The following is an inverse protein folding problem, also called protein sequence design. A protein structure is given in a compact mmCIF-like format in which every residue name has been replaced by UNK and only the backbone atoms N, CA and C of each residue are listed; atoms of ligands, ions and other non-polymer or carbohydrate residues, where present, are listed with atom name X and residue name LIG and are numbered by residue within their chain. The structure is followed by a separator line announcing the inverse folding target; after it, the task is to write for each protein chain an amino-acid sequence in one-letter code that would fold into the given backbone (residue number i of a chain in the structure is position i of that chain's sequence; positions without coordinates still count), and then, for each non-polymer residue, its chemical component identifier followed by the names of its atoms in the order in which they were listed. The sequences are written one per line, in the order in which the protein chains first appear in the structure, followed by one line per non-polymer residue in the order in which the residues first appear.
data_IF_658717994658
#
_entry.id   IF_658717994658
#
_cell.length_a   1.000
_cell.length_b   1.000
_cell.length_c   1.000
_cell.angle_alpha   90.00
_cell.angle_beta   90.00
_cell.angle_gamma   90.00
#
_symmetry.space_group_name_H-M   'P 1'
#
loop_
_entity.id
_entity.type
_entity.pdbx_description
1 polymer ?
#
# COMPACT_ATOMS: atom_id res chain seq x y z
N UNK A 1 1.09 13.48 12.48
CA UNK A 1 0.11 14.35 11.66
C UNK A 1 -1.31 13.66 12.47
N UNK A 2 -2.24 14.37 12.64
CA UNK A 2 -3.53 14.09 13.27
C UNK A 2 -4.62 13.41 11.88
N UNK A 3 -4.99 12.93 12.06
CA UNK A 3 -6.56 11.76 10.81
C UNK A 3 -7.11 13.26 10.15
N UNK A 4 -7.57 14.42 10.80
CA UNK A 4 -7.68 16.07 10.32
C UNK A 4 -7.45 16.75 9.40
N UNK A 5 -5.98 16.69 9.99
CA UNK A 5 -4.75 17.42 8.85
C UNK A 5 -4.66 16.59 7.62
N UNK A 6 -4.70 15.21 7.59
CA UNK A 6 -4.44 14.34 6.31
C UNK A 6 -5.64 14.56 5.61
N UNK A 7 -7.07 14.47 5.83
CA UNK A 7 -8.05 15.06 5.09
C UNK A 7 -8.32 16.05 4.62
N UNK A 8 -7.78 17.25 5.28
CA UNK A 8 -8.00 18.42 4.46
C UNK A 8 -6.69 18.91 3.67
N UNK A 9 -5.70 18.14 3.75
CA UNK A 9 -4.45 18.46 2.57
C UNK A 9 -4.89 17.51 1.33
N UNK A 10 -5.96 16.46 1.28
CA UNK A 10 -6.33 15.62 0.18
C UNK A 10 -7.68 16.58 -0.33
N UNK A 11 -8.24 17.33 0.37
CA UNK A 11 -9.49 18.05 -0.18
C UNK A 11 -8.76 19.09 -0.69
N UNK A 12 -7.78 19.88 -0.40
CA UNK A 12 -7.20 20.93 -1.44
C UNK A 12 -6.65 20.54 -2.59
N UNK A 13 -5.63 19.34 -3.03
CA UNK A 13 -4.60 19.12 -3.84
C UNK A 13 -5.19 17.84 -4.83
N UNK A 14 -6.01 17.08 -3.69
CA UNK A 14 -6.33 15.42 -4.65
C UNK A 14 -5.19 14.87 -4.88
N UNK A 15 -4.34 15.20 -3.75
CA UNK A 15 -2.45 14.28 -3.68
C UNK A 15 -2.76 13.12 -2.93
N UNK A 16 -2.09 11.88 -3.60
CA UNK A 16 -2.07 10.88 -2.36
C UNK A 16 -0.83 10.01 -2.80
N UNK A 17 -0.36 8.89 -1.96
CA UNK A 17 0.93 8.44 -1.66
C UNK A 17 0.90 7.62 -0.75
N UNK A 18 1.49 6.38 -1.44
CA UNK A 18 1.73 4.91 -0.84
C UNK A 18 3.03 4.41 -1.05
N UNK A 19 4.02 4.36 0.08
CA UNK A 19 5.26 3.72 -0.14
C UNK A 19 5.03 1.84 0.71
N UNK A 20 5.90 0.68 0.05
CA UNK A 20 5.59 -0.16 0.53
C UNK A 20 6.98 -0.30 0.65
N UNK A 21 7.94 -1.10 1.50
CA UNK A 21 8.46 -1.65 1.59
C UNK A 21 9.29 -2.58 0.64
N UNK A 22 10.28 -2.73 -0.13
CA UNK A 22 11.09 -3.79 -0.98
C UNK A 22 11.61 -5.19 -0.08
N UNK A 23 11.21 -6.30 -0.88
CA UNK A 23 11.40 -7.01 -0.01
C UNK A 23 12.50 -8.16 -0.57
N UNK A 24 13.68 -8.30 -0.46
CA UNK A 24 14.98 -8.74 -1.06
C UNK A 24 16.20 -9.40 -0.55
N UNK A 25 15.46 -9.39 1.19
CA UNK A 25 16.77 -10.07 1.96
C UNK A 25 17.60 -9.22 2.35
N UNK A 26 17.62 -7.73 1.44
CA UNK A 26 18.37 -6.83 1.79
C UNK A 26 18.43 -5.48 3.22
N UNK A 27 19.09 -5.65 4.22
CA UNK A 27 18.68 -5.23 5.11
C UNK A 27 19.47 -3.27 5.22
N UNK A 28 18.22 -2.17 5.74
CA UNK A 28 18.30 -1.10 5.08
C UNK A 28 19.90 -1.11 6.54
N UNK A 29 20.27 0.23 5.51
CA UNK A 29 21.31 0.86 5.76
C UNK A 29 21.18 2.28 7.29
N UNK A 30 21.98 2.37 8.31
CA UNK A 30 21.97 3.27 8.83
C UNK A 30 21.64 4.81 8.11
N UNK A 31 22.63 4.93 7.16
CA UNK A 31 23.00 6.22 6.55
C UNK A 31 21.80 6.67 5.28
N UNK A 32 20.66 5.19 5.22
CA UNK A 32 20.02 5.74 3.79
C UNK A 32 18.48 6.13 4.96
N UNK A 33 18.39 7.49 3.96
CA UNK A 33 16.82 7.84 4.26
C UNK A 33 15.79 7.16 4.99
N UNK A 34 14.94 7.70 5.24
CA UNK A 34 13.31 7.32 5.49
C UNK A 34 12.78 7.63 4.02
N UNK A 35 11.85 5.92 3.83
CA UNK A 35 11.24 6.10 2.84
C UNK A 35 9.68 6.65 2.66
N UNK A 36 9.45 6.90 4.03
CA UNK A 36 8.09 8.03 4.52
C UNK A 36 8.23 9.40 4.38
N UNK A 37 9.90 10.18 4.00
CA UNK A 37 10.03 11.38 3.01
C UNK A 37 9.54 11.08 2.05
N UNK A 38 9.26 10.59 1.23
CA UNK A 38 9.05 10.57 0.04
C UNK A 38 7.44 10.38 -0.51
N UNK A 39 6.62 10.18 0.88
CA UNK A 39 5.09 10.63 1.34
C UNK A 39 5.18 11.68 1.35
N UNK A 40 5.66 12.45 2.14
CA UNK A 40 5.44 13.87 2.62
C UNK A 40 6.21 14.78 1.86
N UNK A 41 7.57 14.47 1.30
CA UNK A 41 8.06 15.61 0.09
C UNK A 41 6.73 15.25 -0.97
N UNK A 42 6.09 14.19 -1.48
CA UNK A 42 5.55 14.76 -2.90
C UNK A 42 3.67 15.40 -1.76
N UNK A 43 3.27 14.82 -1.32
CA UNK A 43 1.91 15.64 -0.34
C UNK A 43 1.90 17.10 -0.13
N UNK A 44 3.67 17.59 -0.08
CA UNK A 44 3.72 18.88 0.18
C UNK A 44 4.20 19.70 -0.70
N UNK A 45 4.76 19.08 -1.57
CA UNK A 45 5.38 19.50 -3.34
C UNK A 45 4.42 19.90 -4.15
N UNK A 46 4.90 20.40 -5.46
CA UNK A 46 3.95 21.04 -6.21
C UNK A 46 4.36 20.03 -7.85
N UNK A 47 5.22 19.17 -7.94
CA UNK A 47 5.59 18.82 -8.93
C UNK A 47 4.67 17.50 -9.51
N UNK A 48 4.08 17.43 -10.50
CA UNK A 48 3.40 16.13 -11.07
C UNK A 48 4.20 14.89 -10.47
N UNK A 49 2.76 13.81 -10.17
CA UNK A 49 3.10 12.31 -9.98
C UNK A 49 4.36 12.06 -10.93
N UNK A 50 4.44 12.48 -12.31
CA UNK A 50 5.66 11.83 -13.00
C UNK A 50 7.04 12.47 -12.98
N UNK A 51 6.74 14.25 -12.83
CA UNK A 51 8.11 14.96 -12.73
C UNK A 51 9.04 14.27 -10.98
N UNK A 52 8.06 14.22 -9.53
CA UNK A 52 8.40 13.82 -8.85
C UNK A 52 9.35 12.66 -8.53
N UNK A 53 7.98 11.39 -9.43
CA UNK A 53 8.93 9.89 -9.61
C UNK A 53 10.13 9.96 -10.39
N UNK A 54 10.68 10.97 -11.46
CA UNK A 54 11.84 11.57 -11.76
C UNK A 54 13.16 11.61 -11.34
N UNK A 55 12.62 12.41 -10.21
CA UNK A 55 13.48 13.37 -10.00
C UNK A 55 14.00 12.84 -8.37
N UNK A 56 13.40 11.67 -7.74
CA UNK A 56 13.87 10.90 -6.65
C UNK A 56 15.77 10.00 -6.82
N UNK A 57 16.23 10.20 -6.18
CA UNK A 57 17.71 10.08 -5.94
C UNK A 57 17.33 8.49 -5.04
N UNK A 58 17.09 7.49 -6.10
CA UNK A 58 16.83 5.95 -6.00
C UNK A 58 17.82 5.73 -4.90
N UNK A 59 18.96 5.80 -5.04
CA UNK A 59 20.16 5.28 -4.09
C UNK A 59 20.47 5.67 -2.28
N UNK A 60 19.34 6.67 -2.34
CA UNK A 60 19.81 7.61 -0.77
C UNK A 60 18.47 6.66 -0.41
N UNK A 61 17.87 5.71 -0.56
CA UNK A 61 16.97 4.64 -0.18
C UNK A 61 16.93 3.01 0.23
N UNK A 62 16.57 2.64 1.40
CA UNK A 62 16.66 1.25 1.22
C UNK A 62 15.70 0.36 0.26
N UNK A 63 15.48 -0.10 -0.30
CA UNK A 63 14.22 -0.90 -1.22
C UNK A 63 12.64 -0.56 -1.08
N UNK A 64 12.14 0.04 -1.99
CA UNK A 64 10.87 0.71 -1.76
C UNK A 64 9.83 0.29 -3.07
N UNK A 65 8.99 0.22 -3.16
CA UNK A 65 7.53 0.74 -3.93
C UNK A 65 6.90 1.98 -3.39
N UNK A 66 6.87 2.98 -4.50
CA UNK A 66 6.25 3.96 -4.43
C UNK A 66 4.89 4.14 -5.35
N UNK A 67 3.57 4.56 -4.61
CA UNK A 67 2.39 4.64 -5.64
C UNK A 67 2.38 6.54 -5.39
N UNK A 68 2.04 7.01 -6.13
CA UNK A 68 1.51 8.44 -6.07
C UNK A 68 0.96 8.97 -7.02
N UNK A 69 -0.31 10.04 -6.44
CA UNK A 69 -1.60 10.15 -7.77
C UNK A 69 -1.50 11.37 -7.08
N UNK A 70 -1.95 12.73 -8.08
CA UNK A 70 -3.46 13.36 -8.25
C UNK A 70 -4.13 13.37 -8.64
N UNK A 71 -5.17 14.39 -9.36
CA UNK A 71 -6.89 14.71 -9.83
C UNK A 71 -6.53 14.02 -11.36
N UNK A 72 -4.93 13.84 -11.62
CA UNK A 72 -4.90 14.01 -13.60
C UNK A 72 -3.99 12.63 -13.32
N UNK A 73 -3.50 11.64 -12.82
CA UNK A 73 -2.88 10.93 -12.84
C UNK A 73 -2.40 9.88 -11.60
N UNK A 74 -1.87 8.98 -11.66
CA UNK A 74 -1.06 7.98 -10.78
C UNK A 74 0.20 7.75 -11.35
N UNK A 75 0.87 7.27 -10.67
CA UNK A 75 2.49 6.63 -11.14
C UNK A 75 2.87 5.91 -9.93
N UNK A 76 3.61 4.55 -10.31
CA UNK A 76 4.29 3.55 -9.72
C UNK A 76 5.50 3.49 -10.06
N UNK A 77 6.57 3.66 -9.20
CA UNK A 77 7.86 3.54 -9.09
C UNK A 77 8.55 2.74 -8.10
N UNK A 78 9.88 2.23 -8.56
CA UNK A 78 10.72 1.54 -7.11
C UNK A 78 12.12 2.04 -7.59
N UNK A 79 13.13 1.54 -6.62
CA UNK A 79 14.53 1.78 -6.76
C UNK A 79 14.92 0.17 -7.06
N UNK A 80 14.18 -0.46 -7.38
CA UNK A 80 14.74 -2.52 -7.45
C UNK A 80 14.22 -2.46 -9.24
N UNK A 81 14.49 -1.16 -9.73
CA UNK A 81 14.12 -1.84 -11.31
C UNK A 81 13.13 -1.14 -12.04
N UNK A 82 12.07 -1.21 -11.52
CA UNK A 82 11.13 -0.63 -12.09
C UNK A 82 10.79 1.20 -12.12
N UNK A 83 11.12 1.65 -13.49
CA UNK A 83 11.05 2.87 -14.02
C UNK A 83 9.58 3.48 -13.48
N UNK A 84 9.50 4.89 -13.26
CA UNK A 84 8.76 5.86 -13.31
C UNK A 84 7.54 5.36 -14.23
N UNK A 85 6.23 4.75 -13.97
CA UNK A 85 5.09 4.09 -14.73
C UNK A 85 3.85 4.48 -14.41
N UNK A 86 3.46 4.87 -15.65
CA UNK A 86 1.76 5.81 -15.31
C UNK A 86 0.75 4.45 -14.98
N UNK A 87 -0.06 4.35 -13.90
CA UNK A 87 -0.85 3.51 -13.50
C UNK A 87 -2.72 4.15 -14.02
N UNK A 88 -3.03 3.15 -15.31
CA UNK A 88 -4.26 3.52 -16.01
C UNK A 88 -5.35 3.07 -15.24
N UNK A 89 -6.54 3.25 -15.82
CA UNK A 89 -8.13 2.56 -15.59
C UNK A 89 -7.78 1.29 -14.90
N UNK A 90 -7.35 0.43 -13.75
CA UNK A 90 -7.53 -1.38 -13.73
C UNK A 90 -7.83 -1.19 -12.50
N UNK A 91 -7.50 -2.26 -11.89
CA UNK A 91 -7.20 -3.29 -10.96
C UNK A 91 -6.08 -3.26 -10.28
N UNK A 92 -5.26 -2.60 -9.81
CA UNK A 92 -3.67 -2.70 -9.44
C UNK A 92 -3.49 -3.70 -7.80
N UNK A 93 -2.60 -4.87 -7.47
CA UNK A 93 -2.71 -5.23 -6.22
C UNK A 93 -1.19 -5.27 -6.06
N UNK A 94 -0.48 -4.38 -4.88
CA UNK A 94 0.84 -4.43 -4.98
C UNK A 94 1.66 -4.72 -3.95
N UNK A 95 2.36 -5.30 -4.20
CA UNK A 95 2.62 -5.84 -2.71
C UNK A 95 4.61 -5.71 -2.71
N UNK A 96 5.44 -6.04 -1.59
CA UNK A 96 6.57 -6.10 -1.50
C UNK A 96 7.93 -6.61 -2.31
N UNK A 97 7.37 -6.71 -3.68
CA UNK A 97 8.24 -6.50 -4.89
C UNK A 97 7.87 -6.22 -5.95
N UNK A 98 8.46 -6.90 -7.31
CA UNK A 98 8.10 -6.18 -8.82
C UNK A 98 6.77 -5.96 -8.59
N UNK A 99 5.53 -4.66 -8.99
CA UNK A 99 4.73 -4.62 -9.18
C UNK A 99 3.54 -5.26 -10.23
N UNK A 100 4.14 -6.36 -10.97
CA UNK A 100 3.93 -7.10 -11.68
C UNK A 100 3.92 -8.93 -10.99
N UNK A 101 4.97 -8.48 -10.04
CA UNK A 101 5.10 -10.57 -9.20
C UNK A 101 3.61 -10.76 -8.58
N UNK A 102 3.36 -11.76 -9.54
CA UNK A 102 2.27 -12.71 -9.29
C UNK A 102 2.19 -13.59 -7.91
N UNK A 103 2.75 -13.15 -6.85
CA UNK A 103 2.86 -13.79 -5.60
C UNK A 103 1.28 -14.00 -4.91
N UNK A 104 1.05 -15.44 -3.88
CA UNK A 104 -0.16 -16.09 -3.49
C UNK A 104 -1.08 -14.71 -2.66
N UNK A 105 -0.44 -14.19 -2.25
CA UNK A 105 -1.65 -13.09 -1.54
C UNK A 105 -1.95 -12.28 -2.74
N UNK A 106 -1.11 -11.56 -3.66
CA UNK A 106 -1.83 -10.78 -4.50
C UNK A 106 -2.70 -11.37 -5.34
N UNK A 107 -2.40 -12.57 -6.18
CA UNK A 107 -3.57 -13.09 -6.76
C UNK A 107 -4.62 -13.12 -6.24
N UNK A 108 -4.40 -13.98 -4.86
CA UNK A 108 -5.40 -14.02 -3.91
C UNK A 108 -6.84 -13.00 -3.50
N UNK A 109 -5.87 -11.50 -3.51
CA UNK A 109 -6.37 -10.38 -3.26
C UNK A 109 -7.22 -10.17 -4.28
N UNK A 110 -6.54 -9.85 -5.33
CA UNK A 110 -6.75 -9.72 -6.49
C UNK A 110 -8.37 -10.37 -7.60
N UNK A 111 -8.27 -11.83 -6.88
CA UNK A 111 -9.42 -12.42 -7.12
C UNK A 111 -10.81 -12.02 -6.62
N UNK A 112 -10.71 -11.94 -5.06
CA UNK A 112 -11.73 -11.57 -4.06
C UNK A 112 -12.44 -10.27 -4.68
N UNK A 113 -11.28 -9.05 -4.60
CA UNK A 113 -11.56 -7.84 -4.90
C UNK A 113 -12.63 -7.92 -6.55
N UNK A 114 -12.34 -8.20 -7.45
CA UNK A 114 -12.87 -8.89 -8.53
C UNK A 114 -14.33 -9.25 -8.47
N UNK A 115 -14.66 -10.23 -7.53
CA UNK A 115 -15.84 -11.32 -7.74
C UNK A 115 -16.76 -10.12 -6.23
N UNK A 116 -16.14 -9.92 -4.99
CA UNK A 116 -16.79 -9.50 -4.03
C UNK A 116 -16.75 -7.79 -3.62
N UNK A 117 -16.06 -7.40 -4.47
CA UNK A 117 -15.92 -6.00 -3.66
C UNK A 117 -16.23 -4.88 -5.28
N UNK A 118 -15.34 -5.47 -6.16
CA UNK A 118 -15.81 -4.27 -7.70
C UNK A 118 -17.41 -4.35 -8.19
N UNK A 119 -17.63 -5.29 -8.06
CA UNK A 119 -19.71 -5.57 -8.48
C UNK A 119 -20.14 -4.31 -7.70
N UNK A 120 -20.06 -4.50 -6.20
CA UNK A 120 -21.09 -3.87 -5.32
C UNK A 120 -20.43 -2.31 -5.31
N UNK A 121 -19.05 -1.84 -6.19
CA UNK A 121 -19.12 -0.41 -6.48
C UNK A 121 -19.75 -0.24 -7.96
N UNK A 122 -19.68 -0.93 -8.72
CA UNK A 122 -20.29 -0.94 -10.03
C UNK A 122 -21.83 -1.14 -9.97
N UNK A 123 -22.54 -1.60 -8.93
CA UNK A 123 -24.26 -1.37 -8.70
C UNK A 123 -24.47 -0.26 -8.14
N UNK A 124 -23.45 1.12 -7.57
CA UNK A 124 -23.52 1.86 -7.01
C UNK A 124 -24.33 1.46 -5.24
N UNK A 125 -23.71 0.39 -5.09
CA UNK A 125 -24.07 -0.04 -3.14
C UNK A 125 -22.94 0.88 -2.53
N UNK A 126 -24.11 1.38 -1.42
CA UNK A 126 -23.91 2.28 -0.42
C UNK A 126 -22.43 2.06 0.20
N UNK A 127 -21.46 2.97 0.50
CA UNK A 127 -19.91 2.73 0.61
C UNK A 127 -19.86 1.72 2.25
N UNK A 128 -20.68 1.76 3.02
CA UNK A 128 -20.50 0.89 4.03
C UNK A 128 -20.54 -0.20 3.80
N UNK A 129 -21.57 -1.14 2.61
CA UNK A 129 -21.39 -2.61 2.08
C UNK A 129 -20.06 -3.02 1.19
N UNK A 130 -19.57 -2.28 0.43
CA UNK A 130 -18.69 -2.55 -0.30
C UNK A 130 -17.10 -2.09 0.85
N UNK A 131 -17.19 -1.09 1.42
CA UNK A 131 -16.09 -1.11 2.41
C UNK A 131 -15.92 -2.23 3.59
N UNK A 132 -17.16 -2.67 4.03
CA UNK A 132 -17.41 -4.13 5.06
C UNK A 132 -16.56 -5.19 3.91
N UNK A 133 -17.23 -5.02 3.12
CA UNK A 133 -16.52 -7.05 2.05
C UNK A 133 -15.31 -6.43 1.87
N UNK A 134 -14.79 -5.12 1.04
CA UNK A 134 -13.16 -4.77 1.56
C UNK A 134 -12.49 -4.94 2.61
N UNK A 135 -12.62 -4.78 3.98
CA UNK A 135 -12.58 -5.06 5.12
C UNK A 135 -12.19 -6.24 5.76
N UNK A 136 -13.15 -7.56 5.12
CA UNK A 136 -13.56 -8.56 5.05
C UNK A 136 -12.19 -9.58 4.24
N UNK A 137 -12.10 -8.73 3.47
CA UNK A 137 -10.74 -10.01 2.57
C UNK A 137 -9.44 -8.85 2.94
N UNK A 138 -9.69 -7.77 2.88
CA UNK A 138 -8.39 -7.42 3.77
C UNK A 138 -7.85 -7.84 5.13
N UNK A 139 -8.42 -8.56 5.97
CA UNK A 139 -8.74 -9.48 6.78
C UNK A 139 -8.13 -11.13 6.82
N UNK A 140 -8.16 -11.31 5.64
CA UNK A 140 -8.02 -12.95 5.19
C UNK A 140 -6.15 -13.33 5.79
N UNK A 141 -5.60 -13.79 6.59
CA UNK A 141 -4.66 -14.51 7.17
C UNK A 141 -4.79 -16.00 6.22
N UNK A 142 -5.07 -16.42 5.14
CA UNK A 142 -4.41 -17.52 4.82
C UNK A 142 -3.33 -17.40 3.90
N UNK A 143 -2.56 -18.09 4.50
CA UNK A 143 -0.96 -18.73 4.06
C UNK A 143 -1.03 -18.81 2.79
N UNK A 144 -0.05 -18.86 1.83
CA UNK A 144 0.57 -19.12 0.90
C UNK A 144 0.97 -20.61 0.69
N UNK A 145 0.46 -21.69 0.06
CA UNK A 145 1.25 -22.80 0.15
C UNK A 145 2.73 -23.29 -0.65
N UNK A 146 3.74 -23.76 0.52
CA UNK A 146 5.06 -23.64 0.29
C UNK A 146 5.45 -23.61 -1.03
N UNK A 147 4.94 -24.15 -1.95
CA UNK A 147 4.99 -24.36 -3.57
C UNK A 147 4.94 -23.23 -4.51
N UNK A 148 4.07 -22.65 -3.50
CA UNK A 148 3.70 -20.58 -3.51
C UNK A 148 4.41 -19.34 -3.43
N UNK A 149 5.93 -20.24 -2.37
CA UNK A 149 6.12 -18.73 -1.61
C UNK A 149 6.99 -18.41 -2.46
N UNK A 150 6.96 -16.95 -2.65
CA UNK A 150 8.09 -16.17 -3.29
C UNK A 150 10.08 -16.40 -2.84
N UNK A 151 10.58 -16.81 -3.50
CA UNK A 151 12.02 -16.75 -3.11
C UNK A 151 12.80 -15.26 -2.90
N UNK A 152 12.41 -14.49 -2.03
CA UNK A 152 13.13 -12.90 -2.06
C UNK A 152 14.28 -12.59 -1.13
N UNK A 153 15.54 -13.93 -0.75
CA UNK A 153 16.17 -13.85 0.39
C UNK A 153 16.45 -13.50 1.44
N UNK A 154 14.77 -13.68 2.09
CA UNK A 154 14.29 -13.61 3.75
C UNK A 154 14.29 -15.48 3.95
N UNK A 155 14.39 -15.87 5.17
CA UNK A 155 14.22 -17.06 5.81
C UNK A 155 12.93 -17.80 5.47
N UNK A 156 12.68 -19.11 5.04
CA UNK A 156 11.44 -19.58 4.70
C UNK A 156 10.27 -19.45 5.54
N UNK A 157 10.40 -19.24 7.03
CA UNK A 157 9.64 -19.49 7.87
C UNK A 157 8.97 -17.79 8.36
N UNK A 158 9.79 -17.07 7.50
CA UNK A 158 9.50 -15.57 7.11
C UNK A 158 8.77 -15.43 6.02
N UNK A 159 8.62 -16.02 5.25
CA UNK A 159 8.32 -16.16 3.65
C UNK A 159 7.00 -16.77 3.75
N UNK A 160 7.07 -17.39 4.83
CA UNK A 160 5.66 -18.13 5.01
C UNK A 160 4.72 -17.06 5.74
N UNK A 161 5.23 -16.60 7.08
CA UNK A 161 4.74 -15.99 7.87
C UNK A 161 4.31 -14.36 6.99
N UNK A 162 4.45 -13.83 6.40
CA UNK A 162 4.51 -12.84 4.97
C UNK A 162 3.69 -12.75 3.88
N UNK A 163 3.37 -14.25 3.54
CA UNK A 163 2.71 -14.86 2.68
C UNK A 163 1.25 -14.35 2.48
N UNK A 164 0.19 -14.36 3.98
CA UNK A 164 -0.91 -13.81 3.83
C UNK A 164 -1.08 -12.24 3.11
N UNK A 165 -2.53 -11.68 3.33
CA UNK A 165 -3.10 -10.72 3.36
C UNK A 165 -2.62 -9.54 5.02
N UNK A 166 -3.66 -10.36 5.47
CA UNK A 166 -3.47 -10.27 6.88
C UNK A 166 -2.43 -10.74 7.84
N UNK A 167 -1.40 -9.89 8.08
CA UNK A 167 -0.34 -10.99 9.04
C UNK A 167 -1.19 -10.81 10.28
N UNK A 168 -1.05 -12.16 10.95
CA UNK A 168 -1.66 -12.57 12.55
C UNK A 168 -0.56 -11.80 12.86
N UNK A 169 -0.72 -11.08 14.58
CA UNK A 169 0.46 -10.51 15.34
C UNK A 169 1.26 -12.03 15.82
N UNK A 170 2.94 -11.87 15.81
CA UNK A 170 3.96 -12.63 15.95
C UNK A 170 5.00 -12.45 16.42
N UNK A 171 5.34 -12.77 18.02
CA UNK A 171 6.11 -12.42 18.81
C UNK A 171 7.33 -12.28 17.33
N UNK A 172 8.22 -11.27 17.46
CA UNK A 172 9.70 -11.46 16.90
C UNK A 172 10.89 -11.18 18.08
N UNK A 173 12.06 -11.69 17.90
CA UNK A 173 13.30 -11.83 18.38
C UNK A 173 13.28 -12.53 19.94
N UNK A 174 14.27 -12.48 20.79
CA UNK A 174 14.85 -13.29 21.30
C UNK A 174 13.81 -12.97 22.95
N UNK A 175 13.59 -14.40 24.12
CA UNK A 175 12.85 -14.63 24.65
C UNK A 175 12.70 -13.98 25.88
N UNK A 176 13.93 -12.58 26.20
CA UNK A 176 14.05 -12.06 27.57
C UNK A 176 13.49 -10.79 28.09
N UNK A 177 13.34 -10.07 26.71
CA UNK A 177 12.62 -8.94 26.61
C UNK A 177 11.34 -8.61 26.59
N UNK A 178 10.38 -7.58 26.38
CA UNK A 178 9.05 -7.44 25.68
C UNK A 178 9.28 -7.75 24.48
N UNK A 179 8.78 -8.37 23.64
CA UNK A 179 8.89 -8.78 22.59
C UNK A 179 8.18 -7.96 21.41
N UNK A 180 9.07 -7.23 20.61
CA UNK A 180 8.44 -6.42 19.42
C UNK A 180 7.17 -7.14 19.11
N UNK A 181 6.36 -7.02 18.58
CA UNK A 181 5.14 -7.79 17.69
C UNK A 181 5.05 -7.40 16.29
N UNK A 182 5.28 -8.61 15.59
CA UNK A 182 5.09 -7.60 14.02
C UNK A 182 4.17 -8.64 13.83
N UNK A 183 3.20 -7.75 12.94
CA UNK A 183 1.84 -8.23 11.91
C UNK A 183 1.51 -6.32 11.38
N UNK A 184 -0.16 -7.01 10.90
CA UNK A 184 -0.72 -6.11 10.39
C UNK A 184 -1.70 -5.18 11.67
N UNK A 185 -1.38 -4.15 11.54
CA UNK A 185 -1.73 -3.04 12.63
C UNK A 185 -3.18 -2.11 12.52
N UNK A 186 -2.56 -1.91 10.91
CA UNK A 186 -4.46 -1.17 10.50
C UNK A 186 -4.14 -1.28 9.03
N UNK A 187 -5.77 -1.41 8.64
CA UNK A 187 -5.94 -1.16 7.51
C UNK A 187 -6.88 0.01 7.21
N UNK A 188 -6.33 0.52 5.99
CA UNK A 188 -7.12 1.81 5.56
C UNK A 188 -8.00 1.36 3.61
N UNK A 189 -9.07 1.94 3.90
CA UNK A 189 -9.31 2.83 2.60
C UNK A 189 -9.66 3.68 2.42
N UNK A 190 -8.72 4.56 1.23
CA UNK A 190 -8.74 5.93 0.78
C UNK A 190 -9.72 5.97 -0.34
N UNK A 191 -10.96 6.50 -0.85
CA UNK A 191 -11.54 6.93 -1.41
C UNK A 191 -11.46 8.23 -2.41
N UNK A 192 -11.01 8.60 -3.30
CA UNK A 192 -11.42 9.77 -4.08
C UNK A 192 -11.82 9.55 -5.19
N UNK A 193 -13.02 10.49 -5.16
CA UNK A 193 -14.27 10.82 -6.12
C UNK A 193 -14.09 12.49 -6.60
N UNK A 194 -14.56 12.24 -7.91
CA UNK A 194 -14.51 13.55 -8.67
C UNK A 194 -16.09 14.33 -8.87
N UNK A 195 -16.29 14.88 -7.97
CA UNK A 195 -17.37 15.99 -8.11
C UNK A 195 -17.85 16.47 -9.23
N UNK A 196 -19.14 15.69 -9.88
CA UNK A 196 -19.55 16.09 -11.46
C UNK A 196 -20.01 17.53 -11.86
N UNK A 197 -20.08 18.71 -10.46
CA UNK A 197 -21.17 19.68 -11.06
C UNK A 197 -19.88 20.91 -10.62
N UNK A 198 -18.80 20.82 -9.98
CA UNK A 198 -17.85 21.67 -9.22
C UNK A 198 -16.72 21.43 -9.74
N UNK A 199 -16.55 21.51 -11.30
CA UNK A 199 -14.99 22.02 -11.70
C UNK A 199 -13.80 20.36 -11.58
N UNK A 200 -12.60 21.05 -10.93
CA UNK A 200 -11.87 20.41 -10.23
C UNK A 200 -11.88 19.55 -8.74
N UNK A 201 -13.18 19.83 -8.38
CA UNK A 201 -12.63 19.34 -7.11
C UNK A 201 -12.92 17.83 -6.86
N UNK A 202 -12.47 17.65 -6.05
CA UNK A 202 -12.33 15.96 -5.43
C UNK A 202 -12.95 15.72 -3.79
N UNK A 203 -13.66 14.75 -3.94
CA UNK A 203 -14.01 14.37 -2.53
C UNK A 203 -12.99 13.33 -1.98
N UNK A 204 -12.12 13.67 -1.00
CA UNK A 204 -11.12 12.49 -0.22
C UNK A 204 -12.57 11.63 0.85
N UNK A 205 -12.41 10.38 1.01
CA UNK A 205 -12.96 9.58 2.17
C UNK A 205 -11.73 8.79 2.64
N UNK A 206 -11.55 8.49 3.88
CA UNK A 206 -10.55 7.69 4.66
C UNK A 206 -11.20 7.10 5.92
N UNK A 207 -11.33 5.49 5.65
CA UNK A 207 -11.80 4.83 6.30
C UNK A 207 -10.95 3.85 7.26
N UNK A 208 -10.44 3.74 8.35
CA UNK A 208 -9.62 2.97 8.71
C UNK A 208 -9.83 1.57 9.66
N UNK A 209 -9.16 0.79 9.81
CA UNK A 209 -9.65 -0.38 11.56
C UNK A 209 -8.04 -0.29 11.67
N UNK A 210 -7.84 -0.34 13.40
CA UNK A 210 -6.91 -0.63 13.50
C UNK A 210 -6.73 -1.57 14.86
N UNK A 211 -5.83 -2.58 14.56
CA UNK A 211 -5.65 -3.69 15.47
C UNK A 211 -4.68 -3.23 16.82
N UNK A 212 -5.13 -3.87 17.94
CA UNK A 212 -4.37 -3.90 18.92
C UNK A 212 -3.35 -4.48 19.02
N UNK A 213 -2.01 -4.19 19.49
CA UNK A 213 -0.97 -4.98 19.43
C UNK A 213 -0.88 -5.15 20.76
N UNK A 214 -1.13 -6.72 21.33
CA UNK A 214 -0.66 -7.41 22.20
C UNK A 214 0.54 -7.70 22.36
#
# INVERSE_FOLDING_TARGET
MSPAQSAEYYEQNGRWAAVLNFRDGVQASSDERSRGGLVTEFLTGTLSPMDFARQIDLQDYAGFNLIIGDAAQAVIVNNRGHAPTPLYSGLYVISNGQPEDSWFKTEWLRGRLRQEVLPLIAEDSSPAYWQAAAFNILSDSTKAPEDKLPMTGVAFEVEQMLSSVYIEPVAFGDTKTSKPTYGTRTQSILTLRKERDMGANYTADIVSREFDSH
#
